data_IF_661670130944
#
_entry.id   IF_661670130944
#
_cell.length_a   1.000
_cell.length_b   1.000
_cell.length_c   1.000
_cell.angle_alpha   90.00
_cell.angle_beta   90.00
_cell.angle_gamma   90.00
#
_symmetry.space_group_name_H-M   'P 1'
#
loop_
_entity.id
_entity.type
_entity.pdbx_description
1 polymer ?
#
# COMPACT_ATOMS: atom_id res chain seq x y z
N UNK A 1 -6.33 3.86 32.35
CA UNK A 1 -4.74 3.36 31.72
C UNK A 1 -5.33 2.72 30.39
N UNK A 2 -4.39 3.44 29.51
CA UNK A 2 -4.21 2.98 27.96
C UNK A 2 -3.54 1.58 27.77
N UNK A 3 -3.87 0.68 27.81
CA UNK A 3 -3.90 -0.75 27.31
C UNK A 3 -2.87 -0.14 26.21
N UNK A 4 -1.81 -1.16 26.40
CA UNK A 4 -0.31 -1.15 24.97
C UNK A 4 -1.14 -1.57 24.14
N UNK A 5 -1.61 -0.71 22.72
CA UNK A 5 -2.09 -0.97 21.15
C UNK A 5 -1.46 -2.49 21.10
N UNK A 6 -2.00 -3.50 21.39
CA UNK A 6 -2.06 -4.49 20.63
C UNK A 6 -2.41 -3.91 19.04
N UNK A 7 -0.85 -3.94 18.04
CA UNK A 7 -1.09 -3.44 16.98
C UNK A 7 -2.12 -4.83 16.25
N UNK A 8 -2.62 -4.69 14.71
CA UNK A 8 -3.00 -5.70 13.62
C UNK A 8 -2.03 -6.76 13.73
N UNK A 9 -1.12 -6.75 14.42
CA UNK A 9 0.09 -7.64 14.15
C UNK A 9 0.18 -7.83 15.79
N UNK A 10 0.42 -9.30 15.77
CA UNK A 10 1.11 -10.09 17.16
C UNK A 10 2.67 -9.58 17.50
N UNK A 11 3.25 -9.48 18.21
CA UNK A 11 4.71 -9.53 18.44
C UNK A 11 5.84 -10.82 17.83
N UNK A 12 4.96 -11.71 17.24
CA UNK A 12 5.85 -12.22 16.02
C UNK A 12 5.33 -11.77 14.83
N UNK A 13 4.60 -10.90 14.44
CA UNK A 13 4.32 -10.09 12.82
C UNK A 13 3.10 -11.28 12.19
N UNK A 14 2.40 -11.71 13.14
CA UNK A 14 0.86 -12.83 12.62
C UNK A 14 0.06 -11.97 12.67
N UNK A 15 -1.44 -12.28 11.76
CA UNK A 15 -2.34 -11.41 11.81
C UNK A 15 -3.20 -11.59 13.02
N UNK A 16 -3.39 -10.44 13.68
CA UNK A 16 -4.16 -10.67 14.71
C UNK A 16 -5.87 -10.38 14.27
N UNK A 17 -6.91 -11.55 14.18
CA UNK A 17 -8.19 -11.44 13.99
C UNK A 17 -9.12 -10.25 14.76
N UNK A 18 -9.33 -8.80 13.42
CA UNK A 18 -10.00 -7.90 14.11
C UNK A 18 -11.71 -8.37 14.16
N UNK A 19 -12.11 -7.77 15.77
CA UNK A 19 -13.76 -7.73 15.70
C UNK A 19 -14.42 -6.63 15.78
N UNK A 20 -13.73 -5.69 17.09
CA UNK A 20 -14.46 -4.52 17.00
C UNK A 20 -13.79 -3.30 16.17
N UNK A 21 -14.93 -2.39 15.80
CA UNK A 21 -15.07 -1.44 15.21
C UNK A 21 -13.58 -0.87 15.68
N UNK A 22 -13.18 -0.59 17.13
CA UNK A 22 -11.49 0.45 17.35
C UNK A 22 -10.80 -0.22 16.71
N UNK A 23 -10.78 -1.78 16.54
CA UNK A 23 -9.77 -2.79 15.98
C UNK A 23 -9.84 -2.36 14.75
N UNK A 24 -10.60 -2.31 13.86
CA UNK A 24 -11.00 -1.86 12.57
C UNK A 24 -10.18 -0.56 12.10
N UNK A 25 -10.83 0.36 12.97
CA UNK A 25 -10.48 1.76 12.84
C UNK A 25 -8.80 1.94 13.03
N UNK A 26 -8.33 1.64 14.34
CA UNK A 26 -6.98 1.70 14.56
C UNK A 26 -6.11 0.61 13.80
N UNK A 27 -6.45 -0.57 13.02
CA UNK A 27 -6.18 -1.88 12.10
C UNK A 27 -6.24 -0.95 10.67
N UNK A 28 -7.01 0.14 10.30
CA UNK A 28 -6.92 0.88 9.02
C UNK A 28 -6.02 1.42 8.98
N UNK A 29 -5.53 2.34 10.39
CA UNK A 29 -4.55 3.57 10.52
C UNK A 29 -3.10 2.85 10.60
N UNK A 30 -2.60 1.35 11.07
CA UNK A 30 -1.48 0.71 10.84
C UNK A 30 -0.97 0.20 10.13
N UNK A 31 -2.49 0.24 8.76
CA UNK A 31 -2.24 -0.43 7.54
C UNK A 31 -1.91 0.55 6.52
N UNK A 32 -2.12 1.62 7.06
CA UNK A 32 -2.12 2.74 6.27
C UNK A 32 -0.30 3.35 6.69
N UNK A 33 -0.25 2.79 7.50
CA UNK A 33 1.23 3.17 7.93
C UNK A 33 2.40 2.04 7.54
N UNK A 34 1.56 0.86 7.62
CA UNK A 34 2.45 -0.34 6.74
C UNK A 34 2.53 -0.22 4.99
N UNK A 35 1.89 0.50 4.80
CA UNK A 35 2.23 0.48 3.47
C UNK A 35 2.89 2.24 2.70
N UNK A 36 2.60 3.19 3.79
CA UNK A 36 3.27 4.24 3.58
C UNK A 36 4.93 4.27 4.01
N UNK A 37 5.32 2.52 5.00
CA UNK A 37 6.49 2.64 5.69
C UNK A 37 7.72 2.42 4.46
N UNK A 38 8.82 2.46 4.78
CA UNK A 38 9.82 2.28 3.41
C UNK A 38 10.96 1.33 4.01
N UNK A 39 10.13 0.66 5.49
CA UNK A 39 10.80 -0.50 6.41
C UNK A 39 11.05 -1.49 5.37
N UNK A 40 12.20 -2.53 5.31
CA UNK A 40 12.85 -3.29 4.64
C UNK A 40 12.33 -4.32 4.67
N UNK A 41 11.46 -4.78 6.38
CA UNK A 41 10.57 -5.52 6.88
C UNK A 41 9.23 -6.25 6.51
N UNK A 42 8.80 -4.73 6.04
CA UNK A 42 7.59 -4.52 5.20
C UNK A 42 7.39 -4.98 3.85
N UNK A 43 8.14 -6.33 3.63
CA UNK A 43 7.55 -6.97 2.19
C UNK A 43 6.18 -6.56 1.77
N UNK A 44 6.36 -6.06 -0.21
CA UNK A 44 5.09 -6.09 -1.01
C UNK A 44 4.23 -7.61 -0.60
N UNK A 45 4.91 -8.81 -0.61
CA UNK A 45 3.69 -9.74 0.13
C UNK A 45 3.16 -10.03 1.28
N UNK A 46 4.10 -9.31 2.17
CA UNK A 46 3.45 -8.89 3.62
C UNK A 46 1.90 -7.85 3.81
N UNK A 47 2.72 -6.61 2.94
CA UNK A 47 1.82 -5.56 2.66
C UNK A 47 0.55 -6.15 1.98
N UNK A 48 0.50 -7.21 1.16
CA UNK A 48 -0.79 -7.47 0.46
C UNK A 48 -1.72 -8.51 1.35
N UNK A 49 -0.82 -9.36 2.28
CA UNK A 49 -1.33 -10.22 2.94
C UNK A 49 -2.04 -10.05 4.23
N UNK A 50 -1.09 -8.61 4.51
CA UNK A 50 -2.17 -7.74 5.46
C UNK A 50 -3.64 -7.45 5.30
N UNK A 51 -3.37 -6.29 3.93
CA UNK A 51 -4.99 -5.86 3.06
C UNK A 51 -6.02 -7.04 3.04
N UNK A 52 -5.41 -8.28 2.90
CA UNK A 52 -6.38 -9.68 2.27
C UNK A 52 -6.78 -9.88 4.12
N UNK A 53 -6.18 -10.35 4.65
CA UNK A 53 -6.77 -10.37 6.25
C UNK A 53 -7.67 -9.39 6.71
N UNK A 54 -6.94 -8.21 6.74
CA UNK A 54 -8.07 -7.44 7.03
C UNK A 54 -9.33 -7.06 6.23
N UNK A 55 -9.50 -7.46 4.99
CA UNK A 55 -10.83 -7.25 4.10
C UNK A 55 -11.80 -8.64 4.51
N UNK A 56 -11.22 -9.49 4.78
CA UNK A 56 -11.69 -11.06 5.45
C UNK A 56 -12.45 -10.57 6.68
N UNK A 57 -11.83 -10.31 7.68
CA UNK A 57 -12.08 -9.53 8.67
C UNK A 57 -13.51 -8.88 8.74
N UNK A 58 -13.09 -7.48 7.91
CA UNK A 58 -14.47 -6.80 7.77
C UNK A 58 -15.25 -7.45 6.89
N UNK A 59 -15.12 -7.95 5.92
CA UNK A 59 -16.22 -8.91 5.39
C UNK A 59 -16.95 -9.79 6.57
N UNK A 60 -16.55 -10.60 7.11
CA UNK A 60 -16.92 -11.27 8.27
C UNK A 60 -17.52 -10.41 8.92
N UNK A 61 -17.21 -9.45 9.52
CA UNK A 61 -18.00 -8.13 10.61
C UNK A 61 -18.68 -7.93 10.19
N UNK A 62 -18.94 -7.04 8.39
CA UNK A 62 -20.04 -6.56 8.21
C UNK A 62 -21.44 -7.60 8.09
N UNK A 63 -21.36 -8.73 7.72
CA UNK A 63 -22.02 -9.96 7.67
C UNK A 63 -22.60 -10.02 8.79
N UNK A 64 -21.53 -10.28 10.38
CA UNK A 64 -21.93 -10.64 11.49
C UNK A 64 -22.90 -9.38 12.11
N UNK A 65 -22.86 -8.36 11.48
CA UNK A 65 -23.67 -6.82 11.92
C UNK A 65 -24.72 -6.84 11.14
N UNK A 66 -24.88 -7.39 9.99
CA UNK A 66 -25.87 -6.57 8.78
C UNK A 66 -27.44 -5.89 9.10
N UNK A 67 -27.92 -6.94 10.14
CA UNK A 67 -29.07 -6.56 10.99
C UNK A 67 -29.25 -5.51 11.83
N UNK A 68 -27.59 -5.05 12.31
CA UNK A 68 -27.74 -4.10 13.28
C UNK A 68 -26.93 -2.96 12.27
N UNK A 69 -28.30 -1.82 12.08
CA UNK A 69 -27.92 -0.93 10.99
C UNK A 69 -27.01 0.44 11.85
N UNK A 70 -26.88 0.40 13.24
CA UNK A 70 -25.80 1.15 13.39
C UNK A 70 -24.27 0.96 13.32
N UNK A 71 -24.13 -0.75 13.29
CA UNK A 71 -23.03 -1.56 13.13
C UNK A 71 -22.13 -1.36 11.90
N UNK A 72 -23.30 -2.30 11.01
CA UNK A 72 -23.38 -2.58 9.74
C UNK A 72 -22.87 -0.53 9.15
N UNK A 73 -23.07 0.31 9.34
CA UNK A 73 -22.83 1.67 8.43
C UNK A 73 -21.87 1.86 9.45
N UNK A 74 -20.95 1.39 10.16
CA UNK A 74 -19.62 1.80 10.67
C UNK A 74 -18.73 0.90 9.97
N UNK A 75 -19.06 -0.35 9.56
CA UNK A 75 -18.08 -0.91 9.12
C UNK A 75 -18.33 -0.81 7.87
N UNK A 76 -19.13 -0.45 7.02
CA UNK A 76 -19.37 -0.42 5.55
C UNK A 76 -18.54 1.40 5.38
N UNK A 77 -18.52 2.08 6.52
CA UNK A 77 -17.52 3.15 6.15
C UNK A 77 -15.98 3.15 6.42
N UNK A 78 -15.36 1.51 7.56
CA UNK A 78 -14.67 1.39 7.03
C UNK A 78 -14.29 0.97 6.05
N UNK A 79 -15.26 0.30 5.16
CA UNK A 79 -14.94 -0.36 3.86
C UNK A 79 -14.81 0.79 2.74
N UNK A 80 -15.58 1.96 3.10
CA UNK A 80 -15.25 2.79 1.84
C UNK A 80 -13.54 3.37 2.09
N UNK A 81 -13.55 3.98 3.00
CA UNK A 81 -12.15 4.21 3.10
C UNK A 81 -11.35 3.43 3.16
N UNK A 82 -10.57 1.81 3.43
CA UNK A 82 -10.59 0.99 2.90
C UNK A 82 -10.22 0.77 1.34
N UNK A 83 -11.39 1.30 0.39
CA UNK A 83 -11.69 1.23 -1.19
C UNK A 83 -11.11 2.26 -2.02
N UNK A 84 -11.37 3.59 -0.93
CA UNK A 84 -9.91 4.89 -1.35
C UNK A 84 -8.53 4.69 -1.05
N UNK A 85 -8.19 3.60 0.05
CA UNK A 85 -6.83 3.33 -0.04
C UNK A 85 -6.10 2.30 -0.99
N UNK A 86 -7.15 2.11 -0.91
CA UNK A 86 -7.04 0.86 -2.51
C UNK A 86 -6.80 1.24 -3.75
N UNK A 87 -7.72 2.22 -4.06
CA UNK A 87 -7.19 3.41 -5.51
C UNK A 87 -5.99 4.17 -5.62
N UNK A 88 -5.57 4.48 -4.08
CA UNK A 88 -4.62 5.31 -4.23
C UNK A 88 -3.21 4.11 -3.96
N UNK A 89 -3.50 3.19 -3.54
CA UNK A 89 -2.17 2.08 -4.15
C UNK A 89 -2.24 1.82 -5.37
N UNK A 90 -3.33 1.46 -6.05
CA UNK A 90 -3.32 0.99 -7.31
C UNK A 90 -2.66 2.21 -8.50
N UNK A 91 -3.24 3.66 -8.11
CA UNK A 91 -2.56 4.81 -8.64
C UNK A 91 -0.99 5.12 -8.51
N UNK A 92 -0.81 4.66 -7.43
CA UNK A 92 0.64 4.75 -6.81
C UNK A 92 1.44 4.32 -7.46
N UNK A 93 0.94 2.98 -7.34
CA UNK A 93 1.92 1.86 -8.34
C UNK A 93 1.60 1.90 -10.31
N UNK A 94 1.08 2.79 -10.69
CA UNK A 94 1.20 3.72 -11.84
C UNK A 94 2.30 4.48 -12.24
N UNK A 95 2.26 5.34 -10.89
CA UNK A 95 4.17 6.29 -10.57
C UNK A 95 5.44 5.81 -10.60
N UNK A 96 5.32 4.81 -10.29
CA UNK A 96 6.40 4.11 -10.04
C UNK A 96 7.22 3.26 -11.40
N UNK A 97 6.23 3.40 -12.37
CA UNK A 97 6.71 2.92 -13.94
C UNK A 97 7.29 3.79 -14.62
N UNK A 98 6.46 5.28 -14.36
CA UNK A 98 7.25 6.16 -14.74
C UNK A 98 8.80 7.44 -14.49
N UNK A 99 9.20 6.77 -13.67
CA UNK A 99 10.22 7.68 -12.98
C UNK A 99 11.82 6.94 -13.30
N UNK A 100 11.79 6.17 -14.10
CA UNK A 100 13.14 5.49 -14.95
C UNK A 100 13.18 5.12 -16.38
N UNK A 101 12.76 6.37 -17.30
CA UNK A 101 12.67 6.75 -18.39
C UNK A 101 13.02 8.16 -19.07
N UNK A 102 13.65 9.00 -18.16
CA UNK A 102 14.37 10.15 -18.86
C UNK A 102 15.63 10.78 -19.21
N UNK A 103 16.29 9.99 -19.57
CA UNK A 103 17.92 10.53 -19.89
C UNK A 103 17.36 10.90 -21.26
N UNK A 104 17.35 12.56 -21.25
CA UNK A 104 17.48 13.66 -22.12
C UNK A 104 19.14 13.71 -22.03
N UNK A 105 19.43 12.81 -23.18
CA UNK A 105 20.92 13.20 -23.50
C UNK A 105 20.58 14.24 -24.61
N UNK A 106 21.33 15.56 -24.42
CA UNK A 106 21.26 16.68 -24.75
C UNK A 106 22.65 17.48 -25.12
N UNK A 107 23.27 18.14 -25.39
CA UNK A 107 23.34 17.26 -27.34
C UNK A 107 24.92 18.83 -27.06
N UNK A 108 25.73 17.94 -28.13
CA UNK A 108 27.41 18.73 -28.45
C UNK A 108 28.12 17.87 -29.47
N UNK A 109 27.65 18.85 -30.41
CA UNK A 109 28.19 18.86 -31.52
C UNK A 109 28.91 20.50 -31.52
N UNK A 110 29.78 20.99 -32.52
CA UNK A 110 30.57 20.14 -34.09
C UNK A 110 31.82 20.31 -33.79
N UNK A 111 32.18 19.80 -35.28
CA UNK A 111 33.41 19.58 -36.22
C UNK A 111 34.75 19.57 -35.84
N UNK A 112 36.09 19.09 -36.89
CA UNK A 112 36.79 19.33 -37.48
C UNK A 112 36.89 18.30 -38.87
N UNK A 113 37.59 19.14 -40.13
CA UNK A 113 37.01 18.29 -40.77
C UNK A 113 38.24 17.52 -41.51
N UNK A 114 38.53 16.47 -42.66
CA UNK A 114 39.14 16.27 -43.93
C UNK A 114 40.22 15.33 -43.69
N UNK A 115 40.17 14.19 -44.53
CA UNK A 115 41.16 13.43 -45.61
C UNK A 115 42.21 13.02 -45.14
N UNK A 116 42.17 11.72 -45.31
CA UNK A 116 43.42 10.98 -46.03
C UNK A 116 43.13 9.20 -46.16
N UNK A 117 42.65 9.05 -47.45
CA UNK A 117 43.81 7.27 -48.22
C UNK A 117 44.70 6.56 -47.68
N UNK A 118 44.04 5.44 -47.63
CA UNK A 118 44.90 4.36 -48.36
C UNK A 118 45.57 2.93 -47.33
N UNK A 119 45.56 1.75 -48.01
CA UNK A 119 46.25 0.78 -47.62
C UNK A 119 46.18 0.11 -45.99
N UNK A 120 45.63 -0.93 -45.86
CA UNK A 120 46.61 -2.23 -46.29
C UNK A 120 45.77 -3.22 -46.62
#
# INVERSE_FOLDING_TARGET
MQLPKEKMFDKSGHWIHLETFDDFDNGLSDLIDLWSSTSKKATKAFKESALAHFKEDLEAAVLKWIDNKAKSKKYASIGEELAEFEEVLTKGADVALEADNTTPAVPVAPVVSAKAKKKQ
#
